data_IF_612213849961
#
_entry.id   IF_612213849961
#
_cell.length_a   1.000
_cell.length_b   1.000
_cell.length_c   1.000
_cell.angle_alpha   90.00
_cell.angle_beta   90.00
_cell.angle_gamma   90.00
#
_symmetry.space_group_name_H-M   'P 1'
#
loop_
_entity.id
_entity.type
_entity.pdbx_description
1 polymer ?
#
# COMPACT_ATOMS: atom_id res chain seq x y z
N UNK A 1 14.85 -4.59 6.87
CA UNK A 1 16.29 -4.19 6.54
C UNK A 1 17.02 -3.51 8.21
N UNK A 2 18.03 -3.50 8.25
CA UNK A 2 18.41 -2.89 9.79
C UNK A 2 18.56 -1.28 9.65
N UNK A 3 19.06 -1.08 8.00
CA UNK A 3 19.25 0.30 7.86
C UNK A 3 18.40 1.06 7.62
N UNK A 4 17.18 0.56 7.08
CA UNK A 4 16.17 1.12 6.83
C UNK A 4 15.30 0.66 5.46
N UNK A 5 14.07 0.96 5.11
CA UNK A 5 12.95 0.52 4.27
C UNK A 5 12.01 1.57 3.75
N UNK A 6 12.01 1.70 2.18
CA UNK A 6 10.91 2.63 1.54
C UNK A 6 9.55 2.00 2.07
N UNK A 7 8.86 2.89 2.65
CA UNK A 7 7.69 2.64 2.82
C UNK A 7 6.97 2.96 1.26
N UNK A 8 5.16 2.87 0.77
CA UNK A 8 4.93 2.36 0.09
C UNK A 8 3.52 2.50 0.51
N UNK A 9 2.20 3.45 -0.32
CA UNK A 9 0.96 3.11 -0.45
C UNK A 9 -0.05 3.33 -1.38
N UNK A 10 -0.25 2.44 -1.59
CA UNK A 10 -1.56 2.35 -3.01
C UNK A 10 -2.64 2.70 -2.10
N UNK A 11 -3.61 3.66 -2.99
CA UNK A 11 -4.87 4.18 -2.41
C UNK A 11 -5.81 3.99 -3.57
N UNK A 12 -6.97 3.65 -3.53
CA UNK A 12 -8.05 3.52 -4.64
C UNK A 12 -8.37 5.16 -4.63
N UNK A 13 -8.47 5.43 -5.86
CA UNK A 13 -8.49 6.91 -6.31
C UNK A 13 -10.09 6.62 -7.88
N UNK A 14 -10.92 7.57 -7.54
CA UNK A 14 -11.90 8.07 -8.59
C UNK A 14 -11.59 9.09 -9.43
N UNK A 15 -11.00 8.83 -11.10
CA UNK A 15 -10.62 9.64 -11.94
C UNK A 15 -11.71 10.75 -11.70
N UNK A 16 -11.35 11.84 -12.39
CA UNK A 16 -12.42 12.58 -12.80
C UNK A 16 -13.25 12.76 -14.07
N UNK A 17 -12.42 11.64 -14.85
CA UNK A 17 -13.45 11.44 -16.30
C UNK A 17 -14.20 10.02 -15.81
N UNK A 18 -14.71 9.66 -14.53
CA UNK A 18 -15.41 8.39 -14.41
C UNK A 18 -16.94 8.57 -15.26
N UNK A 19 -17.23 7.62 -15.87
CA UNK A 19 -18.28 7.74 -16.22
C UNK A 19 -19.69 7.04 -15.72
N UNK A 20 -19.35 6.20 -14.52
CA UNK A 20 -20.08 5.47 -13.26
C UNK A 20 -20.00 5.96 -12.13
N UNK A 21 -19.75 7.37 -11.92
CA UNK A 21 -19.40 8.14 -10.40
C UNK A 21 -19.69 7.18 -9.10
N UNK A 22 -21.02 6.72 -9.28
CA UNK A 22 -21.77 6.58 -8.22
C UNK A 22 -21.37 4.93 -7.78
N UNK A 23 -21.49 4.10 -8.57
CA UNK A 23 -20.73 2.79 -8.68
C UNK A 23 -18.96 2.54 -8.60
N UNK A 24 -18.18 3.56 -8.05
CA UNK A 24 -17.10 3.98 -7.99
C UNK A 24 -16.90 4.54 -6.54
N UNK A 25 -18.17 5.01 -6.02
CA UNK A 25 -18.02 5.05 -4.73
C UNK A 25 -18.12 4.41 -3.95
N UNK A 26 -19.36 3.40 -4.52
CA UNK A 26 -19.98 2.46 -4.16
C UNK A 26 -18.75 1.42 -3.73
N UNK A 27 -18.04 1.66 -4.43
CA UNK A 27 -16.75 0.35 -4.81
C UNK A 27 -15.54 0.79 -3.13
N UNK A 28 -15.26 2.26 -3.71
CA UNK A 28 -14.71 2.33 -2.50
C UNK A 28 -14.88 2.31 -1.04
N UNK A 29 -16.36 2.54 -0.89
CA UNK A 29 -17.23 2.04 0.55
C UNK A 29 -17.33 0.90 0.44
N UNK A 30 -17.39 0.08 -0.47
CA UNK A 30 -16.98 -1.93 -0.19
C UNK A 30 -15.80 -2.35 0.24
N UNK A 31 -14.38 -1.98 -0.41
CA UNK A 31 -13.23 -1.89 -0.35
C UNK A 31 -13.25 -1.16 1.07
N UNK A 32 -13.40 -0.13 1.90
CA UNK A 32 -13.46 0.46 2.89
C UNK A 32 -13.56 -0.29 4.61
N UNK A 33 -15.30 -1.10 3.85
CA UNK A 33 -15.25 -2.05 5.13
C UNK A 33 -14.64 -3.17 5.87
N UNK A 34 -14.06 -2.61 7.23
CA UNK A 34 -13.11 -3.29 8.02
C UNK A 34 -12.95 -5.14 7.28
N UNK A 35 -13.98 -5.68 7.04
CA UNK A 35 -13.75 -7.16 6.78
C UNK A 35 -13.38 -7.84 5.36
N UNK A 36 -13.58 -6.57 4.60
CA UNK A 36 -13.72 -6.68 3.35
C UNK A 36 -12.37 -5.93 2.57
N UNK A 37 -11.64 -5.13 3.86
CA UNK A 37 -9.67 -4.44 3.96
C UNK A 37 -9.69 -6.04 4.31
N UNK A 38 -10.02 -6.75 5.34
CA UNK A 38 -8.89 -7.80 5.80
C UNK A 38 -9.37 -9.42 4.76
N UNK A 39 -9.93 -8.98 4.04
CA UNK A 39 -10.01 -10.25 2.70
C UNK A 39 -9.50 -10.07 1.77
N UNK A 40 -9.25 -8.64 1.06
CA UNK A 40 -8.00 -8.45 0.46
C UNK A 40 -6.50 -8.96 1.09
N UNK A 41 -6.58 -8.22 2.54
CA UNK A 41 -4.71 -8.60 3.09
C UNK A 41 -4.83 -9.97 2.89
N UNK A 42 -5.92 -10.77 3.42
CA UNK A 42 -5.55 -12.39 3.33
C UNK A 42 -5.52 -12.90 2.15
N UNK A 43 -5.99 -12.26 1.16
CA UNK A 43 -5.41 -12.67 -0.22
C UNK A 43 -4.07 -12.66 -0.77
N UNK A 44 -4.22 -10.75 -0.66
CA UNK A 44 -2.70 -10.50 -1.08
C UNK A 44 -1.50 -10.28 -0.37
N UNK A 45 -1.57 -10.70 0.97
CA UNK A 45 -0.90 -10.15 1.86
C UNK A 45 -0.07 -9.16 2.63
N UNK A 46 -0.74 -8.26 1.91
CA UNK A 46 -0.09 -6.60 2.35
C UNK A 46 -1.36 -6.12 3.06
N UNK A 47 -0.33 -5.57 4.30
CA UNK A 47 -1.32 -4.98 4.99
C UNK A 47 -2.10 -3.41 5.23
N UNK A 48 -3.45 -3.50 4.88
CA UNK A 48 -4.36 -2.43 4.88
C UNK A 48 -4.46 -1.11 5.90
N UNK A 49 -4.44 0.13 5.31
CA UNK A 49 -4.79 1.37 6.38
C UNK A 49 -6.21 1.05 7.28
N UNK A 50 -7.32 0.22 6.90
CA UNK A 50 -8.32 0.54 7.69
C UNK A 50 -8.49 0.13 8.53
N UNK A 51 -9.06 0.66 9.53
CA UNK A 51 -9.22 0.55 11.03
C UNK A 51 -10.11 -0.73 11.84
N UNK A 52 -9.95 -1.40 12.23
CA UNK A 52 -10.31 -2.83 13.05
C UNK A 52 -10.86 -3.84 11.92
N UNK A 53 -9.68 -3.98 10.86
CA UNK A 53 -9.99 -4.71 9.62
C UNK A 53 -9.21 -6.18 10.36
N UNK A 54 -8.13 -5.38 11.22
CA UNK A 54 -7.08 -6.74 12.09
C UNK A 54 -8.18 -7.68 12.52
N UNK A 55 -9.50 -7.46 13.34
CA UNK A 55 -10.33 -8.07 13.91
C UNK A 55 -11.00 -9.36 13.53
N UNK A 56 -10.49 -9.38 11.80
CA UNK A 56 -10.57 -10.19 10.80
C UNK A 56 -9.96 -11.02 9.94
N UNK A 57 -8.49 -10.79 10.54
CA UNK A 57 -7.62 -11.70 10.05
C UNK A 57 -7.24 -12.98 10.90
N UNK A 58 -6.73 -13.76 10.01
CA UNK A 58 -6.58 -15.20 10.50
C UNK A 58 -5.53 -15.53 11.57
N UNK A 59 -5.44 -16.57 12.04
CA UNK A 59 -4.26 -16.43 13.18
C UNK A 59 -2.47 -16.35 12.65
N UNK A 60 -2.96 -17.17 11.48
CA UNK A 60 -1.21 -17.14 10.61
C UNK A 60 -0.63 -15.65 9.73
N UNK A 61 -2.17 -15.16 9.57
CA UNK A 61 -1.80 -13.42 8.94
C UNK A 61 -1.52 -12.90 10.15
N UNK A 62 -2.50 -12.84 10.95
CA UNK A 62 -1.91 -11.80 12.36
C UNK A 62 -0.98 -12.34 12.87
N UNK A 63 -0.02 -13.36 13.03
CA UNK A 63 1.13 -13.67 13.29
C UNK A 63 2.74 -13.67 12.57
N UNK A 64 1.71 -12.85 11.39
CA UNK A 64 3.06 -12.59 9.79
C UNK A 64 4.11 -11.71 10.60
N UNK A 65 5.46 -11.99 10.43
CA UNK A 65 6.76 -10.99 10.72
C UNK A 65 6.24 -10.15 9.52
N UNK A 66 5.52 -9.80 8.60
CA UNK A 66 5.29 -8.95 7.55
C UNK A 66 4.68 -7.62 8.04
N UNK A 67 3.25 -8.08 8.57
CA UNK A 67 2.72 -7.49 9.61
C UNK A 67 3.05 -6.91 11.22
N UNK A 68 3.74 -7.63 12.13
CA UNK A 68 4.51 -7.72 12.80
C UNK A 68 6.14 -7.46 12.64
N UNK A 69 6.52 -6.08 12.49
CA UNK A 69 7.91 -5.87 12.79
C UNK A 69 8.41 -6.02 13.94
N UNK A 70 9.54 -6.81 14.19
CA UNK A 70 10.48 -6.77 15.34
C UNK A 70 10.43 -5.82 16.14
N UNK A 71 10.65 -5.84 17.63
CA UNK A 71 10.75 -4.47 18.12
C UNK A 71 12.69 -3.78 17.97
N UNK A 72 11.96 -2.47 17.71
CA UNK A 72 13.49 -1.79 17.14
C UNK A 72 13.51 -1.66 15.29
N UNK A 73 12.68 -2.62 14.94
CA UNK A 73 12.35 -1.95 13.07
C UNK A 73 12.40 -0.75 12.89
N UNK A 74 13.47 -0.02 11.89
CA UNK A 74 12.81 0.82 11.62
C UNK A 74 12.13 1.50 10.91
N UNK A 75 10.98 2.75 11.19
CA UNK A 75 10.26 3.40 10.64
C UNK A 75 9.94 3.30 9.14
N UNK A 76 9.54 2.89 8.21
CA UNK A 76 9.38 3.48 7.05
C UNK A 76 9.28 4.67 6.44
N UNK A 77 10.86 5.00 5.69
CA UNK A 77 10.35 6.02 4.68
C UNK A 77 9.79 6.10 3.32
N UNK A 78 9.30 7.20 3.93
CA UNK A 78 8.32 7.75 2.06
C UNK A 78 9.14 8.28 1.09
N UNK A 79 9.39 8.21 0.20
CA UNK A 79 9.57 8.81 -0.84
C UNK A 79 8.84 10.19 -1.55
N UNK A 80 8.96 11.48 -1.20
CA UNK A 80 8.36 12.33 -1.52
C UNK A 80 8.16 12.53 -3.02
N UNK A 81 7.40 13.71 -3.53
CA UNK A 81 7.04 14.10 -4.43
C UNK A 81 8.11 14.52 -5.40
N UNK A 82 8.32 13.94 -5.87
CA UNK A 82 9.86 14.34 -6.77
C UNK A 82 9.49 15.51 -8.54
N UNK A 83 9.63 16.42 -8.32
CA UNK A 83 9.84 17.28 -9.29
C UNK A 83 10.34 16.70 -10.89
N UNK A 84 9.67 16.94 -11.88
CA UNK A 84 10.12 16.20 -13.33
C UNK A 84 11.30 15.89 -13.47
N UNK A 85 12.38 16.95 -13.33
CA UNK A 85 13.53 17.09 -13.68
C UNK A 85 14.35 16.23 -12.60
N UNK A 86 13.94 15.49 -11.53
CA UNK A 86 14.27 14.33 -10.63
C UNK A 86 14.32 12.94 -10.95
N UNK A 87 12.90 12.82 -11.02
CA UNK A 87 11.96 11.79 -11.67
C UNK A 87 12.90 11.42 -13.03
N UNK A 88 13.06 12.48 -14.24
CA UNK A 88 13.69 11.92 -15.75
C UNK A 88 15.25 11.56 -15.16
N UNK A 89 16.07 11.92 -14.25
CA UNK A 89 17.16 11.46 -13.53
C UNK A 89 17.22 10.28 -13.52
N UNK A 90 16.33 9.81 -12.21
CA UNK A 90 15.86 8.49 -11.56
C UNK A 90 15.53 7.16 -12.95
N UNK A 91 15.06 7.90 -14.02
CA UNK A 91 14.66 6.50 -15.15
C UNK A 91 15.87 6.60 -16.01
N UNK A 92 17.00 7.49 -16.06
CA UNK A 92 17.96 7.59 -16.85
C UNK A 92 18.88 6.40 -15.94
N UNK A 93 19.27 6.84 -15.11
CA UNK A 93 19.94 6.23 -14.26
C UNK A 93 19.30 4.45 -14.60
N UNK A 94 18.25 4.12 -14.28
CA UNK A 94 17.84 2.94 -14.07
C UNK A 94 17.48 2.20 -15.27
N UNK A 95 17.04 3.16 -16.84
CA UNK A 95 17.64 2.42 -18.15
C UNK A 95 18.71 2.03 -18.00
N UNK A 96 19.55 2.87 -17.71
CA UNK A 96 21.09 2.64 -18.11
C UNK A 96 21.41 1.32 -17.32
N UNK A 97 21.17 1.04 -16.13
CA UNK A 97 21.21 -0.19 -15.29
C UNK A 97 20.69 -1.49 -15.50
N UNK A 98 19.81 -1.52 -16.69
CA UNK A 98 19.08 -2.41 -16.70
C UNK A 98 19.20 -2.62 -18.82
N UNK A 99 20.16 -2.44 -19.20
CA UNK A 99 21.00 -2.56 -20.51
C UNK A 99 22.61 -3.05 -20.09
#
# INVERSE_FOLDING_TARGET
PREGFTGWMDNVAVPSGATNLENAKLFVNFVMAPENAAMITSYANYSNGITGSDAFYDASLAKSPELNPPAGAPAPEFVPDCGPKVTKLYDRVWTKLLR
#
